data_IF_841406109035
#
_entry.id   IF_841406109035
#
_cell.length_a   1.000
_cell.length_b   1.000
_cell.length_c   1.000
_cell.angle_alpha   90.00
_cell.angle_beta   90.00
_cell.angle_gamma   90.00
#
_symmetry.space_group_name_H-M   'P 1'
#
loop_
_entity.id
_entity.type
_entity.pdbx_description
1 polymer ?
#
# COMPACT_ATOMS: atom_id res chain seq x y z
N UNK A 1 -12.43 -18.93 33.21
CA UNK A 1 -12.74 -17.59 32.47
C UNK A 1 -12.24 -16.92 33.07
N UNK A 2 -12.17 -16.57 34.35
CA UNK A 2 -11.59 -14.98 35.04
C UNK A 2 -9.80 -14.93 35.31
N UNK A 3 -8.97 -15.66 34.54
CA UNK A 3 -7.78 -15.36 34.65
C UNK A 3 -7.64 -14.84 33.07
N UNK A 4 -8.00 -15.38 32.30
CA UNK A 4 -7.75 -14.54 30.70
C UNK A 4 -8.39 -12.93 30.60
N UNK A 5 -9.53 -12.49 31.30
CA UNK A 5 -9.86 -11.44 31.36
C UNK A 5 -9.19 -10.81 32.11
N UNK A 6 -8.50 -10.71 33.45
CA UNK A 6 -8.05 -10.03 33.99
C UNK A 6 -6.40 -9.80 33.17
N UNK A 7 -5.65 -10.59 32.67
CA UNK A 7 -4.57 -10.86 32.21
C UNK A 7 -4.54 -9.76 30.73
N UNK A 8 -6.13 -9.43 29.90
CA UNK A 8 -6.80 -9.14 28.79
C UNK A 8 -6.90 -7.29 29.30
N UNK A 9 -7.23 -6.96 30.21
CA UNK A 9 -7.83 -5.89 31.22
C UNK A 9 -6.17 -5.45 31.45
N UNK A 10 -5.23 -6.26 32.38
CA UNK A 10 -3.97 -5.48 32.76
C UNK A 10 -3.21 -5.33 31.47
N UNK A 11 -3.15 -5.85 30.08
CA UNK A 11 -2.58 -5.71 28.60
C UNK A 11 -3.02 -4.19 28.65
N UNK A 12 -4.47 -3.74 28.45
CA UNK A 12 -5.08 -2.70 28.04
C UNK A 12 -4.73 -2.11 29.20
N UNK A 13 -4.54 -1.55 30.35
CA UNK A 13 -4.04 -0.73 31.22
C UNK A 13 -2.58 -0.14 30.90
N UNK A 14 -1.67 -1.32 31.02
CA UNK A 14 -0.53 -0.87 30.20
C UNK A 14 -0.14 -0.56 29.00
N UNK A 15 -1.19 -0.80 27.85
CA UNK A 15 -0.77 -0.03 26.69
C UNK A 15 -1.57 1.36 27.01
N UNK A 16 -2.48 1.44 27.73
CA UNK A 16 -3.11 2.72 27.87
C UNK A 16 -2.32 3.64 28.49
N UNK A 17 -1.40 3.46 29.83
CA UNK A 17 -0.33 4.28 30.31
C UNK A 17 0.67 4.53 29.66
N UNK A 18 0.97 3.40 28.71
CA UNK A 18 2.01 3.63 27.88
C UNK A 18 1.57 5.03 26.76
N UNK A 19 0.57 4.64 26.19
CA UNK A 19 -0.46 5.37 25.07
C UNK A 19 -0.31 7.25 26.10
N UNK A 20 -0.90 6.77 26.91
CA UNK A 20 -0.98 8.14 27.68
C UNK A 20 0.28 8.88 28.35
N UNK A 21 1.54 8.01 28.44
CA UNK A 21 2.82 8.88 28.92
C UNK A 21 3.44 9.32 27.38
N UNK A 22 3.45 8.72 26.28
CA UNK A 22 3.75 9.16 25.31
C UNK A 22 2.81 10.44 24.55
N UNK A 23 1.80 10.11 25.03
CA UNK A 23 0.74 11.40 24.29
C UNK A 23 0.83 12.71 25.45
N UNK A 24 1.11 12.49 26.85
CA UNK A 24 1.18 13.77 27.55
C UNK A 24 2.34 14.55 27.19
N UNK A 25 3.45 13.90 26.49
CA UNK A 25 4.65 14.55 26.44
C UNK A 25 4.14 16.32 25.24
N UNK A 26 2.92 15.75 24.35
CA UNK A 26 2.58 16.65 23.35
C UNK A 26 1.73 18.38 24.30
N UNK A 27 1.98 19.44 23.63
CA UNK A 27 1.57 20.67 24.34
C UNK A 27 0.55 20.69 24.57
N UNK A 28 -0.58 20.23 23.77
CA UNK A 28 -2.39 20.18 23.78
C UNK A 28 -2.68 18.79 24.19
N UNK A 29 -3.46 18.83 25.59
CA UNK A 29 -4.38 17.88 25.77
C UNK A 29 -5.67 17.10 25.16
N UNK A 30 -6.10 18.00 24.45
CA UNK A 30 -7.32 17.37 23.84
C UNK A 30 -7.22 16.25 22.76
N UNK A 31 -5.98 16.82 22.35
CA UNK A 31 -5.77 16.17 20.80
C UNK A 31 -5.05 14.75 20.96
N UNK A 32 -4.49 15.04 21.40
CA UNK A 32 -3.60 13.88 22.61
C UNK A 32 -4.56 12.89 22.89
N UNK A 33 -5.73 13.00 23.35
CA UNK A 33 -6.88 12.24 23.99
C UNK A 33 -7.36 11.38 22.86
N UNK A 34 -8.26 12.25 21.36
CA UNK A 34 -8.70 11.40 20.71
C UNK A 34 -7.90 10.87 20.04
N UNK A 35 -6.70 11.41 19.68
CA UNK A 35 -5.71 10.21 18.96
C UNK A 35 -5.03 9.25 20.03
N UNK A 36 -4.77 9.10 21.63
CA UNK A 36 -4.59 8.38 22.23
C UNK A 36 -5.82 7.42 22.28
N UNK A 37 -6.81 7.90 22.26
CA UNK A 37 -8.69 6.77 22.40
C UNK A 37 -8.50 5.82 21.25
N UNK A 38 -8.16 6.98 19.65
CA UNK A 38 -8.08 5.83 18.83
C UNK A 38 -6.73 4.80 18.48
N UNK A 39 -5.67 5.13 18.97
CA UNK A 39 -4.72 4.48 18.89
C UNK A 39 -4.61 3.34 19.86
N UNK A 40 -4.92 3.81 21.27
CA UNK A 40 -4.78 2.87 22.41
C UNK A 40 -5.24 1.64 22.35
N UNK A 41 -5.99 1.45 21.56
CA UNK A 41 -6.60 -0.28 20.72
C UNK A 41 -5.56 -0.97 19.91
N UNK A 42 -4.75 -0.25 19.20
CA UNK A 42 -3.50 -0.55 18.42
C UNK A 42 -2.28 -0.20 18.47
N UNK A 43 -2.09 0.51 19.30
CA UNK A 43 -0.68 0.44 20.34
C UNK A 43 -0.07 -0.49 20.58
N UNK A 44 1.09 -1.21 20.03
CA UNK A 44 1.83 -2.15 19.99
C UNK A 44 3.09 -1.67 21.24
N UNK A 45 3.28 -1.80 22.26
CA UNK A 45 4.32 -1.73 23.42
C UNK A 45 5.63 -1.81 22.84
N UNK A 46 6.34 -1.10 22.95
CA UNK A 46 7.70 -1.38 22.54
C UNK A 46 8.75 -2.94 23.05
N UNK A 47 8.28 -3.16 24.15
CA UNK A 47 8.43 -4.12 24.73
C UNK A 47 7.92 -5.51 24.59
N UNK A 48 7.00 -5.11 23.57
CA UNK A 48 6.52 -6.75 22.69
C UNK A 48 7.26 -7.10 21.78
N UNK A 49 8.10 -6.55 21.10
CA UNK A 49 9.23 -7.00 19.78
C UNK A 49 10.35 -7.63 20.48
N UNK A 50 10.99 -8.58 20.00
CA UNK A 50 12.32 -9.30 20.48
C UNK A 50 12.80 -9.70 18.60
N UNK A 51 14.51 -9.51 18.70
CA UNK A 51 14.96 -9.95 17.49
C UNK A 51 14.79 -8.61 16.63
N UNK A 52 15.09 -7.16 16.89
CA UNK A 52 14.72 -6.26 15.99
C UNK A 52 15.86 -6.32 15.23
N UNK A 53 16.01 -6.57 13.90
CA UNK A 53 16.79 -6.77 13.14
C UNK A 53 16.41 -5.14 11.42
N UNK A 54 17.43 -4.92 11.35
CA UNK A 54 17.41 -4.06 9.70
C UNK A 54 17.55 -4.84 8.55
N UNK A 55 16.23 -4.02 7.76
CA UNK A 55 15.84 -5.44 6.93
C UNK A 55 15.92 -4.37 5.39
N UNK A 56 15.75 -2.94 5.17
CA UNK A 56 16.04 -2.11 4.23
C UNK A 56 15.38 -1.15 4.31
N UNK A 57 16.13 0.23 3.48
CA UNK A 57 16.32 1.51 3.68
C UNK A 57 15.66 1.88 2.45
N UNK A 58 14.35 2.46 2.43
CA UNK A 58 14.04 3.13 1.42
C UNK A 58 14.16 4.69 1.64
N UNK A 59 13.50 5.48 0.16
CA UNK A 59 13.69 6.73 0.26
C UNK A 59 12.64 7.65 1.43
N UNK A 60 11.52 6.74 1.67
CA UNK A 60 10.27 7.09 2.80
C UNK A 60 10.66 6.85 4.04
N UNK A 61 10.93 5.90 4.00
CA UNK A 61 11.28 4.56 5.37
C UNK A 61 12.46 3.60 5.42
N UNK A 62 12.58 3.37 6.39
CA UNK A 62 13.11 1.94 7.17
C UNK A 62 12.56 1.05 7.67
N UNK A 63 12.83 0.15 6.76
CA UNK A 63 11.96 -1.15 7.55
C UNK A 63 13.02 -2.16 8.25
N UNK A 64 12.30 -2.65 9.62
CA UNK A 64 13.22 -3.53 10.32
C UNK A 64 12.03 -5.09 10.10
N UNK A 65 12.94 -5.48 10.84
CA UNK A 65 11.92 -7.41 10.87
C UNK A 65 11.93 -7.69 12.34
N UNK A 66 11.30 -7.94 13.06
CA UNK A 66 11.21 -8.52 14.24
C UNK A 66 10.28 -9.98 14.84
N UNK A 67 10.52 -10.13 15.65
CA UNK A 67 9.02 -10.98 16.26
C UNK A 67 8.60 -10.21 17.09
N UNK A 68 7.19 -10.34 17.34
CA UNK A 68 6.22 -9.80 17.61
C UNK A 68 5.43 -10.78 19.02
N UNK A 69 5.22 -10.77 19.60
CA UNK A 69 4.81 -11.34 21.02
C UNK A 69 3.41 -11.79 20.83
N UNK A 70 3.17 -12.98 20.87
CA UNK A 70 1.79 -13.38 20.71
C UNK A 70 1.65 -13.86 19.16
N UNK A 71 2.04 -13.01 17.90
CA UNK A 71 2.26 -12.76 16.75
C UNK A 71 3.06 -14.55 16.34
N UNK A 72 2.06 -15.31 15.17
CA UNK A 72 2.83 -16.47 14.10
C UNK A 72 3.67 -15.54 13.22
N UNK A 73 5.10 -15.87 13.05
CA UNK A 73 5.93 -15.55 11.98
C UNK A 73 6.37 -13.76 12.43
N UNK A 74 7.36 -13.62 11.46
CA UNK A 74 7.87 -12.37 11.42
C UNK A 74 6.98 -11.32 10.73
N UNK A 75 7.29 -9.93 12.11
CA UNK A 75 6.55 -8.84 11.15
C UNK A 75 7.51 -7.63 11.14
N UNK A 76 6.79 -6.62 9.77
CA UNK A 76 7.47 -5.76 9.45
C UNK A 76 6.98 -4.31 10.06
N UNK A 77 8.55 -3.69 10.53
CA UNK A 77 8.44 -2.50 11.52
C UNK A 77 8.70 -1.69 10.12
N UNK A 78 7.71 -0.23 9.61
CA UNK A 78 7.65 0.69 8.50
C UNK A 78 8.12 1.80 9.36
N UNK A 79 9.21 2.33 9.51
CA UNK A 79 9.38 3.72 10.59
C UNK A 79 10.02 4.63 9.40
N UNK A 80 9.31 5.84 9.17
CA UNK A 80 9.59 7.08 8.27
C UNK A 80 10.57 7.52 8.64
N UNK A 81 11.52 7.88 7.91
CA UNK A 81 12.24 9.36 8.26
C UNK A 81 11.78 10.38 8.61
N UNK A 82 12.53 11.09 10.32
CA UNK A 82 12.14 12.31 10.56
C UNK A 82 12.58 12.23 12.15
N UNK A 83 13.81 12.00 11.92
CA UNK A 83 15.06 12.93 13.48
C UNK A 83 14.52 14.06 13.68
N UNK A 84 14.11 15.13 12.89
CA UNK A 84 14.04 16.58 12.67
C UNK A 84 13.34 17.15 12.36
N UNK A 85 11.93 16.37 12.66
CA UNK A 85 10.55 17.20 12.22
C UNK A 85 9.87 17.98 13.34
N UNK A 86 9.69 19.09 12.97
CA UNK A 86 8.71 19.79 14.14
C UNK A 86 7.70 19.30 15.43
N UNK A 87 7.65 19.95 16.54
CA UNK A 87 6.39 19.30 16.93
C UNK A 87 5.09 19.31 16.04
N UNK A 88 5.20 20.33 15.56
CA UNK A 88 3.41 20.75 14.41
C UNK A 88 3.76 19.24 13.44
N UNK A 89 4.55 19.53 12.55
CA UNK A 89 4.53 18.39 11.64
C UNK A 89 4.42 17.07 12.10
N UNK A 90 4.69 16.63 13.19
CA UNK A 90 4.95 14.93 13.75
C UNK A 90 3.37 14.91 13.75
N UNK A 91 2.43 15.86 14.76
CA UNK A 91 1.22 15.77 14.32
C UNK A 91 0.34 15.54 13.50
N UNK A 92 0.96 16.62 12.16
CA UNK A 92 0.18 16.54 10.95
C UNK A 92 0.38 14.92 10.63
N UNK A 93 1.28 14.36 10.28
CA UNK A 93 1.94 13.21 9.89
C UNK A 93 0.73 12.10 10.54
N UNK A 94 1.00 12.04 11.98
CA UNK A 94 0.82 11.21 12.63
C UNK A 94 -1.06 11.41 12.85
N UNK A 95 -1.40 12.31 12.70
CA UNK A 95 -3.29 12.25 11.73
C UNK A 95 -3.36 11.91 10.92
N UNK A 96 -2.24 12.02 9.96
CA UNK A 96 -2.75 11.24 8.64
C UNK A 96 -2.39 9.57 8.42
N UNK A 97 -1.67 9.57 9.09
CA UNK A 97 -1.00 7.76 9.45
C UNK A 97 -2.27 7.72 10.12
N UNK A 98 -3.01 7.72 11.34
CA UNK A 98 -4.06 7.51 12.15
C UNK A 98 -5.25 7.26 11.36
N UNK A 99 -5.50 8.43 10.45
CA UNK A 99 -6.53 8.44 9.32
C UNK A 99 -6.51 7.35 8.13
N UNK A 100 -5.16 6.97 7.68
CA UNK A 100 -5.66 6.29 6.67
C UNK A 100 -5.07 4.19 6.92
N UNK A 101 -4.99 4.52 8.33
CA UNK A 101 -5.02 3.21 9.15
C UNK A 101 -5.90 2.83 9.57
N UNK A 102 -7.12 4.05 10.37
CA UNK A 102 -8.30 3.54 10.25
C UNK A 102 -9.23 2.77 8.70
N UNK A 103 -8.94 3.88 7.65
CA UNK A 103 -9.64 3.02 6.58
C UNK A 103 -9.11 1.87 6.31
N UNK A 104 -7.63 1.70 6.04
CA UNK A 104 -7.44 0.31 5.53
C UNK A 104 -7.85 -0.49 6.81
N UNK A 105 -7.80 -0.21 7.97
CA UNK A 105 -8.26 -1.81 9.39
C UNK A 105 -9.54 -2.21 8.91
N UNK A 106 -10.79 -1.19 8.19
CA UNK A 106 -12.09 -1.72 7.99
C UNK A 106 -11.88 -2.40 6.65
N UNK A 107 -11.37 -2.46 6.00
CA UNK A 107 -10.95 -3.73 4.73
C UNK A 107 -10.06 -4.78 4.72
N UNK A 108 -9.15 -4.92 6.35
CA UNK A 108 -8.22 -5.96 6.48
C UNK A 108 -8.97 -7.39 6.40
N UNK A 109 -10.27 -7.36 6.74
CA UNK A 109 -11.08 -9.13 6.54
C UNK A 109 -10.94 -9.81 5.14
N UNK A 110 -10.17 -8.50 3.86
CA UNK A 110 -10.66 -9.63 2.41
C UNK A 110 -9.02 -10.23 2.76
N UNK A 111 -9.11 -11.51 1.94
CA UNK A 111 -8.06 -12.30 1.99
C UNK A 111 -6.94 -11.78 0.93
N UNK A 112 -6.77 -10.65 0.30
CA UNK A 112 -6.03 -9.95 -0.54
C UNK A 112 -5.78 -8.49 -0.20
N UNK A 113 -5.80 -8.28 0.92
CA UNK A 113 -4.98 -6.96 1.87
C UNK A 113 -5.11 -7.83 2.93
N UNK A 114 -3.61 -6.67 3.31
CA UNK A 114 -2.60 -7.20 4.48
C UNK A 114 -3.58 -6.75 5.78
N UNK A 115 -3.38 -7.36 6.57
CA UNK A 115 -3.79 -6.90 8.14
C UNK A 115 -3.18 -5.58 8.97
N UNK A 116 -3.28 -4.73 9.15
CA UNK A 116 -2.67 -4.21 10.15
C UNK A 116 -2.22 -4.25 11.77
N UNK A 117 -1.43 -4.77 12.09
CA UNK A 117 -1.29 -5.63 13.59
C UNK A 117 -1.30 -4.71 14.21
N UNK A 118 -1.03 -3.26 13.93
CA UNK A 118 -0.71 -1.87 15.45
C UNK A 118 0.32 -1.16 14.74
N UNK A 119 0.44 -0.07 15.59
CA UNK A 119 1.55 1.56 15.58
C UNK A 119 1.98 1.32 16.89
N UNK A 120 3.55 1.04 16.60
CA UNK A 120 4.39 1.69 17.30
C UNK A 120 4.84 2.78 17.76
N UNK A 121 4.24 3.53 19.17
CA UNK A 121 4.78 4.52 18.80
C UNK A 121 6.36 5.20 19.43
N UNK A 122 6.45 6.25 19.41
CA UNK A 122 8.06 6.63 19.38
C UNK A 122 7.91 7.94 20.55
N UNK A 123 8.83 8.77 21.14
CA UNK A 123 8.36 9.89 21.85
C UNK A 123 9.06 10.93 21.34
N UNK A 124 10.34 10.01 20.52
CA UNK A 124 11.02 11.34 20.07
C UNK A 124 11.08 11.17 18.66
N UNK A 125 10.38 10.27 18.22
CA UNK A 125 10.63 9.81 16.54
C UNK A 125 9.25 9.77 15.69
N UNK A 126 8.85 9.79 14.68
CA UNK A 126 7.63 9.30 14.13
C UNK A 126 7.40 8.17 14.45
N UNK A 127 5.98 7.74 14.32
CA UNK A 127 5.41 6.78 14.70
C UNK A 127 6.05 5.25 13.42
N UNK A 128 5.97 4.23 13.72
CA UNK A 128 6.60 3.09 13.01
C UNK A 128 5.07 2.07 12.53
N UNK A 129 4.49 2.18 11.72
CA UNK A 129 3.61 1.05 11.42
C UNK A 129 4.15 -0.75 11.56
N UNK A 130 3.02 -1.29 11.95
CA UNK A 130 4.00 -2.63 12.23
C UNK A 130 2.49 -3.58 11.28
N UNK A 131 3.54 -4.71 10.27
CA UNK A 131 2.30 -5.88 9.87
C UNK A 131 2.94 -6.50 9.78
N UNK A 132 2.56 -7.55 8.95
CA UNK A 132 3.04 -9.58 8.69
C UNK A 132 4.36 -9.22 7.99
N UNK A 133 4.99 -9.32 7.98
CA UNK A 133 6.42 -9.73 7.13
C UNK A 133 5.96 -10.99 5.99
N UNK A 134 6.40 -10.45 4.98
CA UNK A 134 5.85 -11.27 3.60
C UNK A 134 6.91 -10.81 2.42
N UNK A 135 7.66 -11.34 1.63
CA UNK A 135 8.13 -10.70 0.38
C UNK A 135 7.31 -9.76 0.10
N UNK A 136 7.90 -9.13 -1.17
CA UNK A 136 7.21 -8.00 -2.08
C UNK A 136 6.94 -8.79 -3.51
N UNK A 137 6.25 -8.70 -4.24
CA UNK A 137 6.24 -9.32 -5.52
C UNK A 137 7.26 -8.95 -6.59
N UNK A 138 8.17 -7.66 -6.38
CA UNK A 138 9.45 -7.56 -6.77
C UNK A 138 10.82 -8.39 -6.32
N UNK A 139 10.48 -8.61 -4.64
CA UNK A 139 11.77 -9.72 -4.64
C UNK A 139 11.05 -11.09 -5.19
N UNK A 140 10.22 -11.74 -4.79
CA UNK A 140 9.60 -13.03 -5.74
C UNK A 140 10.00 -13.11 -7.24
N UNK A 141 9.68 -11.92 -7.98
CA UNK A 141 10.13 -12.03 -9.09
C UNK A 141 11.64 -11.69 -9.74
N UNK A 142 12.23 -11.32 -8.34
CA UNK A 142 13.51 -11.23 -8.69
C UNK A 142 14.16 -12.92 -8.94
N UNK A 143 14.08 -13.45 -7.92
CA UNK A 143 14.29 -14.77 -7.32
C UNK A 143 13.66 -15.56 -8.44
N UNK A 144 13.07 -15.56 -9.81
CA UNK A 144 11.93 -16.55 -9.52
C UNK A 144 12.68 -17.38 -11.25
N UNK A 145 14.06 -17.50 -10.99
CA UNK A 145 15.15 -17.84 -12.34
C UNK A 145 14.26 -18.86 -13.26
N UNK A 146 13.54 -19.76 -12.71
CA UNK A 146 12.51 -20.53 -13.56
C UNK A 146 11.38 -20.13 -14.20
N UNK A 147 10.86 -19.05 -13.97
CA UNK A 147 9.56 -18.12 -14.50
C UNK A 147 8.65 -19.19 -14.04
N UNK A 148 8.38 -20.06 -12.81
CA UNK A 148 7.36 -20.66 -12.00
C UNK A 148 6.31 -19.54 -11.69
N UNK A 149 7.02 -18.36 -11.11
CA UNK A 149 5.88 -17.55 -10.29
C UNK A 149 4.55 -17.15 -11.03
N UNK A 150 3.22 -17.33 -11.14
CA UNK A 150 2.11 -17.48 -11.73
C UNK A 150 1.90 -15.91 -11.42
N UNK A 151 2.40 -15.44 -12.47
CA UNK A 151 2.56 -13.86 -12.22
C UNK A 151 0.73 -13.47 -12.80
N UNK A 152 -0.11 -14.27 -13.66
CA UNK A 152 -1.27 -14.11 -13.86
C UNK A 152 -2.67 -14.46 -12.21
N UNK A 153 -2.12 -15.59 -12.18
CA UNK A 153 -2.59 -15.53 -10.41
C UNK A 153 -2.41 -14.46 -9.58
N UNK A 154 -1.12 -14.15 -9.15
CA UNK A 154 -0.95 -12.77 -8.33
C UNK A 154 -2.08 -11.63 -9.10
N UNK A 155 -1.44 -11.01 -10.42
CA UNK A 155 -2.55 -10.11 -10.76
C UNK A 155 -4.02 -10.53 -10.31
N UNK A 156 -4.72 -11.84 -10.34
CA UNK A 156 -5.82 -11.81 -10.39
C UNK A 156 -5.73 -11.66 -8.45
N UNK A 157 -5.51 -11.68 -7.67
CA UNK A 157 -5.36 -11.38 -6.43
C UNK A 157 -5.33 -10.25 -5.94
N UNK A 158 -4.63 -8.87 -6.88
CA UNK A 158 -4.60 -7.54 -6.47
C UNK A 158 -6.10 -7.12 -7.64
N UNK A 159 -6.47 -7.52 -8.34
CA UNK A 159 -7.80 -7.16 -8.51
C UNK A 159 -8.36 -7.28 -8.11
N UNK A 160 -8.66 -8.75 -7.14
CA UNK A 160 -10.12 -8.99 -6.31
C UNK A 160 -9.58 -8.04 -4.74
N UNK A 161 -8.58 -7.67 -4.28
CA UNK A 161 -8.50 -6.28 -3.31
C UNK A 161 -8.91 -5.39 -3.33
N UNK A 162 -8.35 -4.75 -4.63
CA UNK A 162 -9.05 -3.78 -5.70
C UNK A 162 -10.55 -3.43 -5.40
N UNK A 163 -10.68 -4.50 -6.06
CA UNK A 163 -12.20 -4.40 -6.67
C UNK A 163 -13.32 -4.51 -5.30
N UNK A 164 -12.76 -5.21 -3.99
CA UNK A 164 -13.36 -4.58 -2.45
C UNK A 164 -13.09 -3.22 -1.72
N UNK A 165 -11.97 -2.90 -2.39
CA UNK A 165 -11.62 -1.40 -2.32
C UNK A 165 -12.61 -0.66 -2.81
N UNK A 166 -12.69 -0.39 -4.30
CA UNK A 166 -13.21 0.30 -4.82
C UNK A 166 -14.73 0.34 -4.74
N UNK A 167 -15.09 -0.75 -4.63
CA UNK A 167 -16.61 -1.08 -3.92
C UNK A 167 -16.85 -0.47 -2.48
N UNK A 168 -16.14 0.37 -1.96
CA UNK A 168 -16.32 0.86 -0.40
C UNK A 168 -17.43 2.32 -0.76
N UNK A 169 -17.61 2.41 0.49
CA UNK A 169 -19.06 3.77 0.37
C UNK A 169 -18.31 4.83 1.58
N UNK A 170 -17.80 5.62 0.95
CA UNK A 170 -17.05 6.13 -0.12
C UNK A 170 -15.77 5.09 -0.62
N UNK A 171 -15.81 5.17 -1.79
CA UNK A 171 -15.00 4.04 -2.30
C UNK A 171 -13.01 4.49 -1.86
N UNK A 172 -12.51 3.39 -1.86
CA UNK A 172 -10.76 3.51 -1.11
C UNK A 172 -9.90 3.27 -1.94
N UNK A 173 -9.80 4.36 -2.66
CA UNK A 173 -8.22 4.03 -3.17
C UNK A 173 -7.34 4.11 -2.34
N UNK A 174 -6.24 3.22 -3.76
CA UNK A 174 -5.09 2.58 -2.57
C UNK A 174 -3.71 3.83 -2.61
N UNK A 175 -3.82 4.32 -4.34
CA UNK A 175 -3.02 4.85 -4.35
C UNK A 175 -1.41 4.83 -4.55
N UNK A 176 -0.91 3.68 -4.45
CA UNK A 176 0.53 3.44 -4.65
C UNK A 176 0.58 1.77 -5.13
N UNK A 177 -0.06 1.43 -6.30
CA UNK A 177 -0.05 0.02 -6.95
C UNK A 177 1.39 0.10 -7.59
N UNK A 178 2.22 -0.79 -7.01
CA UNK A 178 3.69 -1.56 -8.12
C UNK A 178 4.17 -2.88 -7.09
N UNK A 179 5.21 -3.21 -7.55
CA UNK A 179 5.15 -4.71 -7.70
C UNK A 179 6.10 -4.35 -6.39
N UNK A 180 6.47 -3.62 -5.35
CA UNK A 180 7.06 -3.35 -4.28
C UNK A 180 6.32 -3.10 -2.78
N UNK A 181 4.72 -3.14 -3.14
CA UNK A 181 3.69 -2.01 -2.79
C UNK A 181 3.13 -3.89 -2.38
N UNK A 182 2.83 -4.61 -3.34
CA UNK A 182 2.17 -6.10 -3.36
C UNK A 182 2.84 -7.40 -2.43
N UNK A 183 2.66 -7.79 -1.86
CA UNK A 183 3.14 -8.90 -0.86
C UNK A 183 2.87 -10.08 -0.87
N UNK A 184 3.27 -11.13 -1.29
CA UNK A 184 3.06 -12.64 -1.78
C UNK A 184 3.10 -13.34 0.01
N UNK A 185 2.22 -13.90 0.00
CA UNK A 185 1.77 -14.49 1.21
C UNK A 185 1.76 -16.05 0.54
N UNK A 186 2.52 -16.91 1.17
CA UNK A 186 2.46 -18.61 1.02
C UNK A 186 1.28 -18.97 2.20
N UNK A 187 0.88 -20.01 1.67
CA UNK A 187 0.12 -20.67 2.47
C UNK A 187 -0.28 -22.08 2.01
N UNK A 188 -0.37 -23.07 3.12
CA UNK A 188 -0.65 -24.15 2.60
C UNK A 188 -2.78 -24.31 2.61
N UNK A 189 -2.95 -24.82 1.34
CA UNK A 189 -4.61 -25.00 1.08
C UNK A 189 -4.88 -25.95 2.16
N UNK A 190 -6.04 -25.77 2.63
CA UNK A 190 -6.37 -26.14 3.98
C UNK A 190 -7.21 -27.69 3.22
N UNK A 191 -7.52 -27.88 1.93
CA UNK A 191 -8.39 -28.79 1.46
C UNK A 191 -7.17 -29.81 0.74
N UNK A 192 -5.93 -29.08 -0.52
CA UNK A 192 -5.35 -30.21 -0.73
C UNK A 192 -3.65 -30.45 -0.25
N UNK A 193 -3.69 -29.19 0.67
CA UNK A 193 -2.44 -29.72 1.71
C UNK A 193 -1.24 -29.30 0.90
N UNK A 194 -1.42 -28.59 -0.64
CA UNK A 194 -0.12 -28.25 -1.36
C UNK A 194 0.00 -26.36 -0.91
N UNK A 195 1.10 -26.12 -1.17
CA UNK A 195 1.47 -24.27 -0.66
C UNK A 195 1.08 -23.89 -1.98
N UNK A 196 0.17 -22.94 -2.07
CA UNK A 196 -0.55 -22.00 -2.74
C UNK A 196 0.15 -20.14 -2.03
N UNK A 197 0.50 -19.73 -2.97
CA UNK A 197 0.95 -18.09 -3.00
C UNK A 197 -0.47 -16.99 -3.21
N UNK A 198 -0.78 -16.08 -2.60
CA UNK A 198 -2.00 -14.83 -3.48
C UNK A 198 -0.90 -13.53 -2.93
N UNK A 199 -1.19 -12.90 -3.36
CA UNK A 199 -0.92 -11.60 -3.60
C UNK A 199 -2.31 -10.59 -2.38
N UNK A 200 -1.27 -9.75 -1.68
CA UNK A 200 -1.62 -9.07 -0.30
C UNK A 200 -1.46 -7.49 -0.68
N UNK A 201 -2.55 -6.77 -0.77
CA UNK A 201 -2.29 -4.89 -0.99
C UNK A 201 -1.97 -4.71 0.21
N UNK A 202 -0.75 -3.83 0.40
CA UNK A 202 -0.17 -3.10 1.18
C UNK A 202 -0.06 -1.69 1.39
N UNK A 203 0.17 -0.69 2.45
CA UNK A 203 0.54 1.12 2.03
C UNK A 203 -1.07 0.94 1.79
N UNK A 204 -2.12 0.86 1.77
CA UNK A 204 -3.38 1.47 1.58
C UNK A 204 -3.62 2.59 1.95
N UNK A 205 -3.48 4.21 0.65
CA UNK A 205 -3.38 5.46 1.47
C UNK A 205 -2.30 5.97 1.68
N UNK A 206 -1.18 5.44 1.85
CA UNK A 206 0.03 5.98 2.92
C UNK A 206 0.54 6.53 1.40
N UNK A 207 0.28 6.56 0.02
CA UNK A 207 0.90 7.68 -0.79
C UNK A 207 0.64 9.31 -0.50
N UNK A 208 -0.82 9.54 0.32
CA UNK A 208 -1.26 10.44 0.73
C UNK A 208 -0.55 11.43 1.77
N UNK A 209 0.21 10.24 2.23
CA UNK A 209 1.25 10.93 3.50
C UNK A 209 2.16 11.88 3.59
N UNK A 210 2.44 13.40 4.07
CA UNK A 210 3.11 14.32 4.15
C UNK A 210 4.79 13.29 4.41
N UNK A 211 5.97 13.47 3.77
CA UNK A 211 7.38 13.46 3.88
C UNK A 211 8.34 14.55 4.43
N UNK A 212 8.89 14.48 5.74
CA UNK A 212 9.93 15.62 5.71
C UNK A 212 11.40 15.35 5.14
N UNK A 213 11.99 15.94 5.01
CA UNK A 213 12.57 17.45 5.16
C UNK A 213 11.55 18.59 3.72
N UNK A 214 11.15 17.63 2.62
CA UNK A 214 11.07 18.57 1.75
C UNK A 214 9.56 19.00 0.96
N UNK A 215 8.86 17.99 1.93
CA UNK A 215 7.02 17.76 1.77
C UNK A 215 7.06 17.67 0.30
N UNK A 216 8.00 16.91 -0.32
CA UNK A 216 8.02 16.45 -1.51
C UNK A 216 7.05 15.27 -1.82
N UNK A 217 6.09 14.90 -2.98
CA UNK A 217 5.82 13.31 -2.66
C UNK A 217 7.26 12.88 -3.41
N UNK A 218 6.56 11.48 -3.04
CA UNK A 218 7.05 10.10 -3.50
C UNK A 218 8.27 10.45 -4.58
N UNK A 219 10.04 9.78 -3.93
CA UNK A 219 10.56 10.20 -4.86
C UNK A 219 10.38 10.13 -6.53
N UNK A 220 10.64 10.51 -7.48
CA UNK A 220 10.67 10.85 -8.52
C UNK A 220 10.18 9.98 -9.58
N UNK A 221 10.97 8.75 -8.77
CA UNK A 221 11.13 7.17 -9.62
C UNK A 221 9.44 6.51 -9.36
N UNK A 222 8.49 6.87 -8.54
CA UNK A 222 7.37 6.06 -8.39
C UNK A 222 6.64 6.96 -9.13
N UNK A 223 6.70 7.85 -9.66
CA UNK A 223 5.99 8.57 -11.13
C UNK A 223 5.46 7.89 -12.14
N UNK A 224 6.36 6.33 -12.38
CA UNK A 224 6.35 5.63 -13.30
C UNK A 224 4.95 4.74 -13.23
N UNK A 225 4.59 4.56 -12.21
CA UNK A 225 3.21 3.88 -12.09
C UNK A 225 2.00 4.57 -11.86
N UNK A 226 2.30 5.81 -11.41
CA UNK A 226 1.22 7.35 -11.40
C UNK A 226 0.58 7.80 -12.59
N UNK A 227 -1.16 8.07 -12.40
CA UNK A 227 -1.91 7.79 -13.57
C UNK A 227 -1.33 9.57 -14.09
N UNK A 228 -1.63 10.06 -15.38
CA UNK A 228 -1.63 11.41 -15.50
C UNK A 228 -2.15 12.48 -15.05
N UNK A 229 -3.57 12.29 -14.64
CA UNK A 229 -3.99 12.95 -13.75
C UNK A 229 -3.69 13.13 -11.90
N UNK A 230 -3.12 12.32 -11.77
CA UNK A 230 -2.60 12.58 -10.42
C UNK A 230 -1.33 13.37 -10.71
N UNK A 231 -0.92 13.69 -11.69
CA UNK A 231 1.05 14.01 -11.46
C UNK A 231 0.53 15.89 -12.30
N UNK A 232 -0.77 15.48 -13.19
CA UNK A 232 -0.76 17.39 -13.91
C UNK A 232 -2.20 17.58 -13.13
N UNK A 233 -2.36 19.06 -12.57
CA UNK A 233 -3.42 19.40 -12.28
C UNK A 233 -4.42 19.74 -13.53
N UNK A 234 -4.00 19.82 -14.45
CA UNK A 234 -5.47 20.04 -15.81
C UNK A 234 -5.82 19.10 -15.98
N UNK A 235 -5.30 17.61 -16.02
CA UNK A 235 -6.02 16.77 -16.07
C UNK A 235 -6.49 16.07 -14.65
N UNK A 236 -7.28 16.75 -13.78
CA UNK A 236 -7.58 16.38 -12.36
C UNK A 236 -9.47 15.66 -13.10
N UNK A 237 -9.50 15.18 -12.45
CA UNK A 237 -11.65 15.09 -11.84
C UNK A 237 -12.02 16.58 -11.37
N UNK A 238 -12.91 16.58 -11.66
CA UNK A 238 -13.47 18.32 -10.91
C UNK A 238 -13.83 17.59 -9.34
N UNK A 239 -14.00 18.57 -8.39
CA UNK A 239 -14.53 17.74 -7.23
C UNK A 239 -16.29 17.50 -7.76
N UNK A 240 -16.61 17.56 -8.23
CA UNK A 240 -17.96 17.31 -8.81
C UNK A 240 -17.98 16.34 -9.47
N UNK A 241 -16.90 15.51 -9.85
CA UNK A 241 -17.19 14.21 -10.53
C UNK A 241 -16.54 13.37 -9.63
N UNK A 242 -15.98 13.68 -8.61
CA UNK A 242 -15.29 12.28 -7.74
C UNK A 242 -16.36 12.04 -6.39
N UNK A 243 -17.18 10.75 -6.71
CA UNK A 243 -17.63 10.49 -5.36
C UNK A 243 -16.37 10.25 -4.31
N UNK A 244 -15.79 11.13 -4.37
CA UNK A 244 -14.74 10.87 -3.19
C UNK A 244 -14.90 12.18 -2.27
N UNK A 245 -15.30 12.40 -1.06
CA UNK A 245 -15.21 13.10 -0.20
C UNK A 245 -13.69 12.79 0.75
N UNK A 246 -12.73 14.08 0.38
CA UNK A 246 -11.71 14.19 1.19
C UNK A 246 -11.50 15.74 0.61
N UNK A 247 -12.01 16.68 1.65
CA UNK A 247 -11.62 18.24 1.30
C UNK A 247 -10.51 18.61 2.20
N UNK A 248 -9.66 17.92 2.31
CA UNK A 248 -8.60 18.46 3.47
C UNK A 248 -7.63 19.16 2.32
N UNK A 249 -7.65 20.34 2.37
CA UNK A 249 -6.63 21.44 1.67
C UNK A 249 -5.32 21.25 1.54
N UNK A 250 -4.89 19.57 2.09
CA UNK A 250 -3.51 19.35 2.30
C UNK A 250 -3.31 18.56 1.07
N UNK A 251 -4.01 18.23 0.76
CA UNK A 251 -4.19 16.54 -0.39
C UNK A 251 -3.46 17.74 -1.73
N UNK A 252 -2.72 16.78 -1.72
CA UNK A 252 -1.70 17.04 -3.03
C UNK A 252 -1.36 16.43 -3.83
N UNK A 253 -1.70 15.50 -3.64
CA UNK A 253 -2.22 14.31 -4.56
C UNK A 253 -3.56 13.58 -4.42
N UNK A 254 -4.20 13.78 -5.77
CA UNK A 254 -5.98 13.15 -5.93
C UNK A 254 -5.68 11.95 -6.52
N UNK A 255 -5.45 10.62 -5.02
CA UNK A 255 -5.78 9.18 -5.86
C UNK A 255 -7.37 8.78 -5.95
N UNK A 256 -7.64 8.32 -6.95
CA UNK A 256 -9.14 7.75 -7.24
C UNK A 256 -9.03 6.38 -7.94
N UNK A 257 -9.89 5.27 -7.86
CA UNK A 257 -9.89 4.24 -7.86
C UNK A 257 -9.77 3.93 -9.43
N UNK A 258 -10.38 4.80 -10.78
CA UNK A 258 -9.29 4.80 -11.81
C UNK A 258 -8.15 5.20 -12.26
N UNK A 259 -7.28 6.15 -11.23
CA UNK A 259 -5.87 6.18 -10.90
C UNK A 259 -5.14 4.66 -10.65
N UNK A 260 -6.00 3.83 -9.61
CA UNK A 260 -5.45 2.57 -8.87
C UNK A 260 -5.22 1.65 -10.31
N UNK A 261 -6.66 1.95 -11.35
CA UNK A 261 -6.75 0.73 -12.79
C UNK A 261 -5.55 1.15 -13.28
N UNK A 262 -4.67 2.59 -13.38
CA UNK A 262 -3.65 2.58 -14.39
C UNK A 262 -2.62 2.22 -14.08
N UNK A 263 -2.40 2.12 -12.55
CA UNK A 263 -1.11 1.78 -11.86
C UNK A 263 -0.91 0.28 -12.06
N UNK A 264 -2.51 -0.07 -11.68
CA UNK A 264 -2.77 -1.50 -12.11
C UNK A 264 -2.10 -2.28 -13.15
N UNK A 265 -2.29 -1.56 -14.58
CA UNK A 265 -1.71 -1.41 -15.62
C UNK A 265 -0.06 -1.90 -15.53
N UNK A 266 0.38 -0.91 -14.70
CA UNK A 266 2.06 -0.53 -14.87
C UNK A 266 2.15 -1.76 -13.84
N UNK A 267 1.69 -1.80 -13.00
CA UNK A 267 1.57 -3.33 -12.13
C UNK A 267 1.94 -4.75 -13.45
N UNK A 268 0.76 -4.54 -13.53
CA UNK A 268 0.86 -5.92 -14.93
C UNK A 268 2.08 -6.09 -15.66
N UNK A 269 2.52 -4.70 -16.49
CA UNK A 269 3.85 -4.92 -17.25
C UNK A 269 4.90 -4.96 -16.74
N UNK A 270 5.11 -4.39 -15.30
CA UNK A 270 6.23 -4.45 -14.32
C UNK A 270 6.28 -6.08 -14.00
N UNK A 271 5.50 -6.65 -13.51
CA UNK A 271 5.42 -8.00 -13.65
C UNK A 271 5.80 -9.04 -14.55
N UNK A 272 4.95 -9.03 -16.08
CA UNK A 272 5.24 -9.45 -17.03
C UNK A 272 6.89 -8.87 -17.62
N UNK A 273 7.43 -7.72 -17.48
CA UNK A 273 8.45 -7.33 -17.92
C UNK A 273 9.71 -8.04 -16.93
N UNK A 274 9.44 -8.28 -15.36
CA UNK A 274 10.44 -8.17 -14.77
C UNK A 274 11.32 -6.84 -14.49
N UNK A 275 10.62 -5.99 -15.31
CA UNK A 275 11.58 -4.47 -14.59
C UNK A 275 10.81 -3.23 -14.98
N UNK A 276 10.79 -2.06 -14.12
CA UNK A 276 10.48 -1.07 -14.26
C UNK A 276 9.81 -0.61 -15.36
N UNK A 277 8.60 -0.06 -15.06
CA UNK A 277 8.03 0.93 -16.58
C UNK A 277 8.68 1.87 -17.00
N UNK A 278 9.02 2.30 -18.48
CA UNK A 278 9.58 2.92 -18.53
C UNK A 278 11.38 3.00 -18.16
N UNK A 279 11.90 1.57 -17.92
CA UNK A 279 13.27 1.49 -17.37
C UNK A 279 14.61 2.03 -18.24
N UNK A 280 14.67 2.29 -19.11
CA UNK A 280 15.35 3.31 -20.35
C UNK A 280 15.26 4.52 -20.32
N UNK A 281 13.65 4.97 -19.95
CA UNK A 281 13.89 6.53 -19.06
C UNK A 281 14.79 6.53 -17.75
N UNK A 282 16.08 7.18 -18.06
CA UNK A 282 17.30 7.10 -16.36
C UNK A 282 15.92 8.57 -15.99
N UNK A 283 15.35 9.74 -15.98
CA UNK A 283 15.77 10.51 -15.65
C UNK A 283 13.80 10.99 -15.39
N UNK A 284 13.41 10.51 -14.16
CA UNK A 284 12.14 10.40 -14.08
C UNK A 284 11.21 11.46 -14.47
N UNK A 285 11.77 13.26 -14.42
CA UNK A 285 11.11 13.60 -15.32
C UNK A 285 10.60 13.51 -16.50
N UNK A 286 11.56 12.95 -17.09
CA UNK A 286 10.95 12.78 -18.76
C UNK A 286 10.13 11.33 -18.59
N UNK A 287 10.27 10.76 -17.65
CA UNK A 287 9.21 9.98 -17.58
C UNK A 287 7.58 10.43 -17.29
N UNK A 288 7.73 11.73 -16.68
CA UNK A 288 6.20 12.45 -16.39
C UNK A 288 6.24 13.26 -17.18
N UNK A 289 6.79 14.07 -18.13
CA UNK A 289 6.23 14.44 -19.32
C UNK A 289 5.89 13.44 -20.32
N UNK A 290 6.66 11.99 -20.79
CA UNK A 290 6.14 11.12 -21.42
C UNK A 290 4.50 11.08 -21.03
N UNK A 291 4.58 10.47 -19.93
CA UNK A 291 3.02 10.12 -19.22
C UNK A 291 2.12 11.28 -19.60
N UNK A 292 2.21 12.03 -19.36
CA UNK A 292 1.26 13.44 -18.99
C UNK A 292 1.26 13.56 -20.65
N UNK A 293 2.19 13.52 -21.81
CA UNK A 293 1.81 13.26 -23.06
C UNK A 293 1.16 12.24 -23.85
N UNK A 294 0.58 11.33 -22.73
CA UNK A 294 -0.42 10.25 -23.57
C UNK A 294 0.76 9.05 -24.21
N UNK A 295 2.23 9.43 -23.87
CA UNK A 295 3.17 8.01 -24.65
C UNK A 295 3.02 6.66 -24.14
N UNK A 296 2.90 5.49 -23.91
CA UNK A 296 3.41 4.48 -23.36
C UNK A 296 3.98 3.43 -23.81
N UNK A 297 4.64 2.45 -22.51
CA UNK A 297 5.63 1.45 -23.57
C UNK A 297 4.78 0.85 -25.14
N UNK A 298 5.45 0.56 -26.24
CA UNK A 298 5.17 -0.29 -27.18
C UNK A 298 5.13 -1.47 -27.43
N UNK A 299 4.20 -1.65 -27.73
CA UNK A 299 4.53 -3.55 -27.85
C UNK A 299 5.06 -4.28 -28.52
N UNK A 300 5.52 -3.56 -30.06
CA UNK A 300 6.49 -3.89 -30.37
C UNK A 300 7.94 -4.71 -29.87
N UNK A 301 7.98 -3.69 -28.98
CA UNK A 301 9.28 -4.11 -27.85
C UNK A 301 9.04 -5.24 -26.82
N UNK A 302 8.08 -5.77 -27.02
CA UNK A 302 7.81 -6.67 -25.86
C UNK A 302 6.50 -7.62 -26.32
N UNK A 303 7.55 -8.25 -26.89
CA UNK A 303 6.77 -9.49 -28.11
C UNK A 303 6.38 -10.40 -26.52
N UNK A 304 7.10 -10.79 -25.77
CA UNK A 304 7.25 -11.85 -24.80
C UNK A 304 5.63 -11.67 -23.81
N UNK A 305 5.15 -10.52 -23.84
CA UNK A 305 4.13 -10.31 -23.02
C UNK A 305 2.51 -11.17 -23.90
N UNK A 306 2.11 -12.24 -23.55
CA UNK A 306 0.85 -12.66 -24.08
C UNK A 306 -0.49 -11.23 -24.61
N UNK A 307 -1.34 -11.29 -25.60
CA UNK A 307 -1.60 -10.76 -26.31
C UNK A 307 -2.82 -10.25 -25.28
N UNK A 308 -3.62 -11.26 -24.90
CA UNK A 308 -5.12 -10.70 -23.88
C UNK A 308 -4.15 -10.19 -22.91
N UNK A 309 -3.20 -10.18 -22.31
CA UNK A 309 -2.59 -9.29 -21.00
C UNK A 309 -2.12 -7.86 -21.59
N UNK A 310 -1.71 -7.73 -22.55
CA UNK A 310 -1.43 -6.43 -23.47
C UNK A 310 -2.44 -5.67 -23.80
N UNK A 311 -3.87 -6.23 -24.01
CA UNK A 311 -5.27 -5.79 -23.78
C UNK A 311 -5.22 -5.12 -23.26
N UNK A 312 -5.33 -5.85 -21.98
CA UNK A 312 -5.91 -5.98 -20.42
C UNK A 312 -5.02 -4.21 -20.11
N UNK A 313 -3.61 -4.06 -20.39
CA UNK A 313 -2.86 -3.60 -20.05
C UNK A 313 -3.06 -1.77 -20.60
N UNK A 314 -3.41 -2.14 -21.95
CA UNK A 314 -3.91 -1.00 -22.82
C UNK A 314 -5.19 0.00 -22.43
N UNK A 315 -6.21 -0.96 -22.12
CA UNK A 315 -7.23 -0.54 -21.14
C UNK A 315 -6.93 -0.03 -20.01
N UNK A 316 -6.38 -0.39 -18.94
CA UNK A 316 -6.03 0.10 -17.76
C UNK A 316 -5.61 1.28 -17.95
N UNK A 317 -4.37 1.80 -18.62
CA UNK A 317 -3.63 2.87 -19.04
C UNK A 317 -3.89 3.94 -20.21
N UNK A 318 -5.58 3.67 -20.28
CA UNK A 318 -5.93 5.08 -21.21
C UNK A 318 -5.51 6.25 -20.70
N UNK A 319 -5.04 7.16 -21.18
CA UNK A 319 -4.97 8.50 -21.09
C UNK A 319 -5.96 9.17 -20.73
N UNK A 320 -7.14 9.47 -20.96
CA UNK A 320 -8.53 9.79 -19.85
C UNK A 320 -8.82 8.70 -19.32
N UNK A 321 -9.00 9.06 -18.17
CA UNK A 321 -9.04 8.02 -16.64
C UNK A 321 -10.69 7.53 -17.02
N UNK A 322 -11.64 8.51 -17.68
CA UNK A 322 -13.19 7.95 -17.82
C UNK A 322 -13.49 6.44 -18.89
N UNK A 323 -12.05 6.66 -20.07
CA UNK A 323 -11.73 5.36 -20.48
C UNK A 323 -11.30 4.59 -20.00
N UNK A 324 -10.77 3.68 -18.96
CA UNK A 324 -10.60 3.00 -18.35
C UNK A 324 -11.85 2.39 -17.67
N UNK A 325 -11.41 0.92 -17.88
CA UNK A 325 -12.60 0.05 -16.61
C UNK A 325 -12.29 0.62 -15.84
N UNK A 326 -12.98 -0.11 -14.77
CA UNK A 326 -13.67 -0.48 -13.39
C UNK A 326 -12.94 -1.46 -13.28
N UNK A 327 -11.76 -1.59 -12.01
CA UNK A 327 -11.56 -2.90 -11.69
C UNK A 327 -12.40 -3.98 -11.72
N UNK A 328 -13.48 -4.26 -11.42
CA UNK A 328 -14.56 -5.00 -11.40
C UNK A 328 -14.62 -6.36 -13.28
N UNK A 329 -14.50 -5.16 -13.99
CA UNK A 329 -14.45 -5.38 -15.62
C UNK A 329 -13.21 -6.46 -15.82
N UNK A 330 -11.85 -5.55 -15.14
CA UNK A 330 -10.77 -6.03 -15.18
C UNK A 330 -10.34 -7.59 -14.24
N UNK A 331 -10.90 -7.81 -13.40
CA UNK A 331 -11.51 -9.02 -12.31
C UNK A 331 -11.86 -10.01 -13.45
N UNK A 332 -13.01 -9.82 -14.16
CA UNK A 332 -13.50 -10.14 -14.44
C UNK A 332 -12.76 -11.00 -15.89
N UNK A 333 -12.49 -9.82 -16.57
CA UNK A 333 -11.35 -10.46 -17.64
C UNK A 333 -10.13 -11.29 -17.44
N UNK A 334 -9.58 -11.41 -16.32
CA UNK A 334 -8.58 -11.93 -15.90
C UNK A 334 -8.93 -13.02 -15.78
N UNK A 335 -9.73 -13.49 -14.77
CA UNK A 335 -10.61 -14.93 -14.62
C UNK A 335 -11.08 -15.50 -16.08
N UNK A 336 -11.30 -14.76 -16.73
CA UNK A 336 -12.02 -15.43 -18.47
C UNK A 336 -9.80 -16.02 -18.83
N UNK A 337 -9.64 -15.53 -18.89
CA UNK A 337 -7.98 -15.36 -19.31
C UNK A 337 -7.85 -16.80 -18.67
N UNK A 338 -7.37 -16.94 -17.58
CA UNK A 338 -6.73 -17.85 -16.41
C UNK A 338 -7.87 -19.35 -16.97
N UNK A 339 -9.53 -19.00 -16.80
CA UNK A 339 -9.72 -20.33 -17.61
C UNK A 339 -9.40 -21.09 -18.91
N UNK A 340 -9.06 -19.87 -20.03
CA UNK A 340 -8.43 -20.21 -21.02
C UNK A 340 -7.27 -20.77 -21.58
N UNK A 341 -6.57 -20.58 -20.81
CA UNK A 341 -5.39 -20.76 -20.59
C UNK A 341 -5.05 -22.42 -19.57
N UNK A 342 -5.92 -22.70 -18.87
CA UNK A 342 -6.21 -23.96 -18.20
C UNK A 342 -6.43 -25.13 -19.02
N UNK A 343 -7.25 -24.71 -19.84
CA UNK A 343 -7.70 -25.47 -21.39
C UNK A 343 -6.74 -26.14 -22.65
#
# INVERSE_FOLDING_TARGET
MGLYETFLVSLSLLSWCYTLRVLMTWDRPSDARDLAAHCSQYVVDPDEFSNIEHFASGNTHVVSIASLRGHKGKVALKRWHGAAVSAHERRLFTHRLVTDLGRWRTVQEHPNILPVLGVALHTANLPALVVPFYPTVKDVLANDSDGRVDVLGLLQNVAAGLRFLHSRSPPIAHGDIKASTILVQTYLDPTTGEAKQRSLLSDIGMASIPQPPDWSFHGVDDARWLAPEVMDPALRPTLQDTKFQDPSPTITLLVTPESDVFSFGMLAFEMYTRDRPYSSTIWSAAVVIRVCSGLRPSRADYSRIPEDMWVVMECCWQHNWRLRPNIETVDAWLEVISQTRTV
#
